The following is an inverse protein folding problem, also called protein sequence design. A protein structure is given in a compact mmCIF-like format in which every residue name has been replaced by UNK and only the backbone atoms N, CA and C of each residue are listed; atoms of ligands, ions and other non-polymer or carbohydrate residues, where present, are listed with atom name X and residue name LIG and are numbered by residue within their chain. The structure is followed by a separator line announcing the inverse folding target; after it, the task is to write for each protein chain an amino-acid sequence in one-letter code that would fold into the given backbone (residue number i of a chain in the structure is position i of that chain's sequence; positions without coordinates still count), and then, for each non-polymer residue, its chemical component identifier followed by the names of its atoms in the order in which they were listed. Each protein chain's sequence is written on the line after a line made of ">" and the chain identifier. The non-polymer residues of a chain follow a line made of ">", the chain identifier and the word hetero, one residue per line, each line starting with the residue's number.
data_IF_787876406946
#
_entry.id   IF_787876406946
#
_cell.length_a   1.000
_cell.length_b   1.000
_cell.length_c   1.000
_cell.angle_alpha   90.00
_cell.angle_beta   90.00
_cell.angle_gamma   90.00
#
_symmetry.space_group_name_H-M   'P 1'
#
loop_
_entity.id
_entity.type
_entity.pdbx_description
1 polymer ?
#
# COMPACT_ATOMS: atom_id res chain seq x y z
N UNK A 1 -17.48 -10.28 2.61
CA UNK A 1 -17.42 -9.02 0.93
C UNK A 1 -15.35 -8.98 0.71
N UNK A 2 -15.53 -8.88 -0.68
CA UNK A 2 -14.21 -8.31 -1.33
C UNK A 2 -13.33 -7.61 -0.49
N UNK A 3 -13.67 -6.57 0.18
CA UNK A 3 -13.16 -5.55 0.82
C UNK A 3 -12.08 -5.92 2.15
N UNK A 4 -13.11 -7.04 2.68
CA UNK A 4 -12.86 -7.87 3.83
C UNK A 4 -11.56 -9.02 3.36
N UNK A 5 -11.91 -9.64 2.69
CA UNK A 5 -10.42 -10.36 1.82
C UNK A 5 -8.90 -9.56 1.54
N UNK A 6 -9.19 -8.39 0.86
CA UNK A 6 -8.26 -7.64 0.67
C UNK A 6 -7.59 -6.44 1.61
N UNK A 7 -8.18 -6.65 3.09
CA UNK A 7 -7.73 -6.01 3.81
C UNK A 7 -7.06 -7.85 4.56
N UNK A 8 -7.71 -8.87 4.68
CA UNK A 8 -7.00 -9.65 4.87
C UNK A 8 -5.51 -9.84 3.76
N UNK A 9 -5.36 -10.05 3.02
CA UNK A 9 -4.03 -10.28 2.02
C UNK A 9 -3.62 -8.66 2.62
N UNK A 10 -3.82 -7.83 2.69
CA UNK A 10 -2.73 -6.85 2.90
C UNK A 10 -1.88 -7.18 4.31
N UNK A 11 -2.96 -7.41 5.52
CA UNK A 11 -2.17 -8.34 6.52
C UNK A 11 -1.13 -9.63 6.23
N UNK A 12 -1.49 -10.26 5.35
CA UNK A 12 -0.83 -11.28 5.37
C UNK A 12 0.41 -11.05 4.70
N UNK A 13 0.44 -10.10 3.48
CA UNK A 13 1.27 -9.55 2.53
C UNK A 13 2.45 -8.92 3.73
N UNK A 14 2.42 -8.47 4.20
CA UNK A 14 2.84 -7.40 5.09
C UNK A 14 3.71 -8.18 6.23
N UNK A 15 3.25 -9.23 6.65
CA UNK A 15 3.96 -10.87 7.83
C UNK A 15 4.42 -11.49 6.89
N UNK A 16 4.49 -11.48 5.68
CA UNK A 16 5.25 -12.49 4.72
C UNK A 16 6.46 -11.45 4.61
N UNK A 17 6.31 -10.56 4.14
CA UNK A 17 7.88 -9.40 3.88
C UNK A 17 8.76 -9.20 4.64
N UNK A 18 8.07 -9.58 6.03
CA UNK A 18 8.68 -9.65 7.61
C UNK A 18 9.53 -11.20 7.54
N UNK A 19 8.80 -11.78 7.38
CA UNK A 19 9.23 -13.53 7.93
C UNK A 19 10.57 -13.63 6.85
N UNK A 20 10.35 -12.91 5.02
CA UNK A 20 10.99 -12.83 4.10
C UNK A 20 12.80 -11.97 4.28
N UNK A 21 12.51 -11.09 4.97
CA UNK A 21 13.26 -9.98 5.47
C UNK A 21 14.23 -10.50 6.40
N UNK A 22 13.93 -11.32 7.35
CA UNK A 22 14.33 -12.01 8.69
C UNK A 22 15.33 -12.85 8.26
N UNK A 23 14.70 -13.71 6.69
CA UNK A 23 15.69 -14.44 6.41
C UNK A 23 16.06 -14.28 5.48
N UNK A 24 17.20 -12.56 4.92
CA UNK A 24 17.42 -12.48 3.70
C UNK A 24 16.83 -12.78 2.45
N UNK A 25 15.63 -12.89 2.25
CA UNK A 25 15.35 -13.08 1.30
C UNK A 25 14.41 -11.56 0.89
N UNK A 26 15.29 -10.49 0.64
CA UNK A 26 15.21 -9.45 0.14
C UNK A 26 14.01 -8.79 -0.65
N UNK A 27 14.49 -9.71 -1.73
CA UNK A 27 13.67 -9.00 -3.41
C UNK A 27 12.38 -9.43 -3.60
N UNK A 28 11.93 -10.55 -2.51
CA UNK A 28 10.76 -10.76 -1.94
C UNK A 28 10.00 -10.63 -0.84
N UNK A 29 10.86 -10.02 -0.23
CA UNK A 29 10.30 -8.82 1.10
C UNK A 29 9.86 -7.52 0.47
N UNK A 30 10.58 -6.83 -0.26
CA UNK A 30 10.50 -5.56 -1.29
C UNK A 30 9.56 -5.87 -2.05
N UNK A 31 9.13 -6.97 -2.67
CA UNK A 31 8.03 -7.13 -3.80
C UNK A 31 6.82 -7.30 -2.85
N UNK A 32 6.82 -8.03 -1.77
CA UNK A 32 5.59 -8.22 -1.00
C UNK A 32 4.71 -7.00 -0.20
N UNK A 33 5.93 -6.28 0.35
CA UNK A 33 5.92 -5.02 1.07
C UNK A 33 4.97 -4.18 0.53
N UNK A 34 5.01 -4.00 -0.71
CA UNK A 34 5.01 -3.13 -1.55
C UNK A 34 3.13 -3.79 -1.86
N UNK A 35 2.85 -4.85 -2.17
CA UNK A 35 1.88 -5.76 -2.51
C UNK A 35 0.26 -5.30 -1.39
N UNK A 36 1.25 -4.91 0.44
CA UNK A 36 0.62 -5.14 1.67
C UNK A 36 -0.50 -3.68 1.35
N UNK A 37 0.39 -2.59 0.33
CA UNK A 37 0.10 -1.08 0.73
C UNK A 37 -1.18 -1.33 -0.77
N UNK A 38 -1.00 -1.74 -1.83
CA UNK A 38 -1.96 -1.91 -2.80
C UNK A 38 -2.91 -2.44 -2.40
N UNK A 39 -3.20 -3.70 -1.35
CA UNK A 39 -4.17 -4.62 -1.36
C UNK A 39 -5.03 -3.77 -0.36
N UNK A 40 -4.33 -2.69 0.77
CA UNK A 40 -5.03 -2.23 1.57
C UNK A 40 -5.75 -0.87 1.23
N UNK A 41 -5.18 -0.09 0.03
CA UNK A 41 -5.55 0.81 -0.89
C UNK A 41 -7.07 0.26 -2.13
N UNK A 42 -6.96 -1.19 -2.27
CA UNK A 42 -7.99 -2.02 -2.73
C UNK A 42 -8.93 -1.89 -1.94
N UNK A 43 -8.94 -2.24 -0.66
CA UNK A 43 -10.01 -2.68 0.40
C UNK A 43 -10.82 -1.19 0.73
N UNK A 44 -10.10 0.52 0.72
CA UNK A 44 -10.52 1.13 0.48
C UNK A 44 -11.40 1.75 -0.54
N UNK A 45 -11.07 1.50 -1.34
CA UNK A 45 -11.54 1.51 -2.73
C UNK A 45 -13.48 0.76 -2.72
N UNK A 46 -12.90 -0.87 -2.64
CA UNK A 46 -14.01 -1.67 -2.46
C UNK A 46 -15.05 -1.33 -1.27
N UNK A 47 -14.61 -0.86 -0.06
CA UNK A 47 -15.39 -0.32 1.19
C UNK A 47 -16.56 0.87 0.02
N UNK A 48 -16.05 1.89 -0.67
CA UNK A 48 -16.77 2.86 -1.16
C UNK A 48 -17.98 2.86 -2.54
N UNK A 49 -17.59 1.31 -2.88
CA UNK A 49 -18.45 0.51 -4.04
C UNK A 49 -19.89 0.32 -3.19
N UNK A 50 -20.81 0.95 -3.69
CA UNK A 50 -22.48 0.58 -2.97
C UNK A 50 -22.88 -0.28 -4.18
N UNK A 51 -23.24 -1.43 -3.78
CA UNK A 51 -23.84 -2.13 -4.29
C UNK A 51 -25.31 -2.08 -5.09
N UNK A 52 -25.59 -1.06 -4.72
CA UNK A 52 -26.47 -0.48 -6.29
C UNK A 52 -26.32 0.07 -6.64
N UNK A 53 -25.16 0.50 -7.28
CA UNK A 53 -24.72 1.45 -7.98
C UNK A 53 -24.02 0.85 -9.01
N UNK A 54 -24.34 0.80 -10.53
CA UNK A 54 -22.86 0.19 -11.27
C UNK A 54 -22.07 1.70 -11.39
N UNK A 55 -20.56 1.15 -10.48
CA UNK A 55 -19.49 2.09 -10.90
C UNK A 55 -18.98 2.17 -12.53
N UNK A 56 -18.44 3.54 -12.83
CA UNK A 56 -18.44 3.88 -14.21
C UNK A 56 -17.28 2.61 -14.70
N UNK A 57 -17.15 2.68 -16.04
CA UNK A 57 -16.47 1.41 -16.55
C UNK A 57 -14.85 1.65 -16.35
N UNK A 58 -14.17 3.11 -16.94
CA UNK A 58 -13.25 3.61 -16.54
C UNK A 58 -12.14 3.61 -14.90
N UNK A 59 -13.28 4.21 -14.08
CA UNK A 59 -12.80 4.01 -12.32
C UNK A 59 -12.66 2.17 -12.29
N UNK A 60 -13.54 1.57 -12.71
CA UNK A 60 -13.52 -0.28 -12.41
C UNK A 60 -11.92 -0.50 -12.97
N UNK A 61 -11.47 0.14 -14.18
CA UNK A 61 -10.25 -0.28 -15.22
C UNK A 61 -9.06 0.14 -13.94
N UNK A 62 -9.80 1.30 -13.99
CA UNK A 62 -7.99 2.16 -13.39
C UNK A 62 -8.04 1.51 -11.54
N UNK A 63 -8.81 0.35 -10.98
CA UNK A 63 -8.55 -0.16 -10.17
C UNK A 63 -7.55 -0.92 -10.11
N UNK A 64 -7.52 -1.84 -11.08
CA UNK A 64 -6.71 -2.96 -11.82
C UNK A 64 -5.12 -1.96 -11.88
N UNK A 65 -4.74 -0.90 -11.90
CA UNK A 65 -3.40 -0.39 -11.83
C UNK A 65 -3.02 -0.58 -10.36
N UNK A 66 -1.32 -0.71 -10.71
CA UNK A 66 -0.72 -0.40 -9.73
C UNK A 66 0.17 0.21 -9.03
N UNK A 67 -0.06 1.54 -9.97
CA UNK A 67 0.09 2.58 -9.03
C UNK A 67 -0.08 2.99 -7.80
N UNK A 68 0.70 3.09 -6.77
CA UNK A 68 0.29 3.22 -5.43
C UNK A 68 -0.56 5.12 -5.48
N UNK A 69 0.20 5.52 -6.28
CA UNK A 69 -0.52 7.27 -5.84
C UNK A 69 -1.65 7.08 -6.79
N UNK A 70 -2.30 6.20 -7.69
CA UNK A 70 -3.33 6.08 -8.55
C UNK A 70 -4.34 5.84 -7.63
N UNK A 71 -3.88 4.86 -6.66
CA UNK A 71 -4.59 4.02 -6.09
C UNK A 71 -5.31 4.79 -4.49
N UNK A 72 -4.28 5.95 -4.31
CA UNK A 72 -4.94 6.76 -2.92
C UNK A 72 -5.51 7.77 -3.72
N UNK A 73 -5.87 8.21 -4.99
CA UNK A 73 -6.69 8.69 -5.39
C UNK A 73 -8.22 8.27 -5.73
N UNK A 74 -8.03 6.82 -6.37
CA UNK A 74 -9.60 6.13 -6.23
C UNK A 74 -9.76 6.11 -5.30
N UNK A 75 -9.04 5.56 -4.06
CA UNK A 75 -9.56 5.59 -2.69
C UNK A 75 -10.20 6.84 -1.67
N UNK A 76 -10.17 7.92 -2.56
CA UNK A 76 -10.16 9.21 -2.25
C UNK A 76 -9.46 9.71 -1.00
N UNK A 77 -8.27 8.98 -0.72
CA UNK A 77 -7.53 9.77 0.53
C UNK A 77 -6.95 10.36 -0.14
N UNK A 78 -6.39 11.44 -1.25
CA UNK A 78 -5.43 12.07 -2.15
C UNK A 78 -5.18 13.79 -0.67
N UNK A 79 -6.29 13.87 -0.56
CA UNK A 79 -6.36 15.21 0.49
C UNK A 79 -5.75 14.81 1.57
N UNK A 80 -6.21 13.54 2.50
CA UNK A 80 -5.50 13.29 3.76
C UNK A 80 -4.39 13.12 3.60
N UNK A 81 -4.10 12.36 2.62
CA UNK A 81 -2.63 12.19 2.27
C UNK A 81 -1.61 13.25 2.41
N UNK A 82 -2.40 14.06 1.94
CA UNK A 82 -1.49 15.59 1.47
C UNK A 82 -1.57 16.41 2.79
N UNK A 83 -2.70 16.69 3.44
CA UNK A 83 -2.66 17.35 4.83
C UNK A 83 -1.63 16.38 5.78
N UNK A 84 -1.66 14.90 5.83
CA UNK A 84 -0.59 14.11 6.80
C UNK A 84 0.35 13.95 6.33
N UNK A 85 1.05 14.37 5.22
CA UNK A 85 2.43 14.78 4.96
C UNK A 85 2.75 16.09 5.50
N UNK A 86 1.61 17.06 4.69
CA UNK A 86 2.24 18.94 5.25
C UNK A 86 2.67 19.00 6.83
N UNK A 87 2.44 17.59 7.77
CA UNK A 87 1.50 17.75 9.12
C UNK A 87 2.78 16.91 10.19
N UNK A 88 3.44 15.43 9.33
CA UNK A 88 4.04 14.33 9.99
C UNK A 88 5.46 14.49 9.03
N UNK A 89 6.39 14.67 9.31
CA UNK A 89 8.11 14.60 8.86
C UNK A 89 7.85 12.99 8.83
N UNK A 90 7.65 12.27 9.84
CA UNK A 90 7.72 10.92 9.74
C UNK A 90 7.06 10.00 8.59
N UNK A 91 5.62 9.98 8.77
CA UNK A 91 4.60 9.80 7.38
C UNK A 91 5.07 10.66 6.44
N UNK A 92 5.84 11.63 5.81
CA UNK A 92 6.73 12.46 4.69
C UNK A 92 7.63 11.71 3.83
N UNK A 93 8.34 11.33 4.78
CA UNK A 93 9.61 10.44 4.33
C UNK A 93 9.02 9.08 4.40
N UNK A 94 8.81 8.51 5.25
CA UNK A 94 8.01 7.32 4.60
C UNK A 94 6.58 7.21 3.38
N UNK A 95 6.10 7.85 3.26
CA UNK A 95 5.83 7.98 2.24
C UNK A 95 6.18 8.02 0.30
N UNK A 96 7.21 8.74 0.44
CA UNK A 96 8.37 9.18 -0.15
C UNK A 96 9.42 7.49 -0.55
N UNK A 97 9.28 6.98 0.09
CA UNK A 97 9.41 5.53 -0.07
C UNK A 97 8.57 4.54 -0.84
N UNK A 98 7.23 4.85 -0.01
CA UNK A 98 6.32 3.68 -0.69
C UNK A 98 5.60 4.12 -1.80
N UNK A 99 5.50 5.49 -1.93
CA UNK A 99 4.55 5.81 -3.31
C UNK A 99 5.08 5.58 -4.80
N UNK A 100 6.68 5.31 -5.12
CA UNK A 100 6.93 4.75 -6.08
C UNK A 100 7.59 3.47 -6.00
N UNK A 101 6.95 2.61 -5.48
CA UNK A 101 6.14 1.29 -5.72
C UNK A 101 5.57 0.79 -6.73
N UNK A 102 5.64 -0.23 -7.45
CA UNK A 102 5.33 -0.90 -8.52
C UNK A 102 5.50 -2.19 -8.63
N UNK A 103 4.78 -2.91 -9.43
CA UNK A 103 4.79 -4.43 -9.76
C UNK A 103 6.10 -4.81 -10.18
N UNK A 104 6.77 -3.91 -11.19
CA UNK A 104 8.00 -4.16 -11.98
C UNK A 104 8.95 -4.28 -11.44
N UNK A 105 8.72 -3.84 -9.28
CA UNK A 105 9.62 -4.40 -8.61
C UNK A 105 10.45 -5.81 -8.64
N UNK A 106 8.97 -6.71 -8.99
CA UNK A 106 9.62 -7.94 -9.65
C UNK A 106 10.55 -8.68 -10.60
N UNK A 107 10.76 -7.85 -11.12
CA UNK A 107 11.83 -7.95 -12.07
C UNK A 107 13.77 -7.39 -12.08
N UNK A 108 13.41 -6.58 -10.63
CA UNK A 108 14.75 -5.91 -10.14
C UNK A 108 15.35 -6.66 -8.89
N UNK A 109 16.83 -6.27 -8.39
CA UNK A 109 17.28 -7.25 -7.66
C UNK A 109 17.02 -5.66 -6.51
N UNK A 110 16.95 -6.16 -4.74
CA UNK A 110 16.85 -5.12 -4.11
C UNK A 110 18.01 -5.37 -2.76
N UNK A 111 18.47 -4.78 -2.56
CA UNK A 111 19.72 -4.52 -1.47
C UNK A 111 19.07 -4.63 -0.38
N UNK A 112 19.30 -5.48 0.50
CA UNK A 112 18.72 -5.50 1.92
C UNK A 112 18.26 -4.11 3.14
N UNK A 113 19.24 -3.30 2.57
CA UNK A 113 18.94 -1.78 2.71
C UNK A 113 17.10 -1.19 2.12
N UNK A 114 16.90 -1.41 1.12
CA UNK A 114 15.77 -0.87 -0.01
C UNK A 114 14.42 -1.49 0.38
N UNK A 115 14.95 -3.37 1.02
CA UNK A 115 13.92 -4.62 1.41
C UNK A 115 13.45 -3.28 2.96
N UNK A 116 14.47 -3.57 3.66
CA UNK A 116 14.33 -3.10 5.68
C UNK A 116 13.81 -1.32 5.17
N UNK A 117 13.92 -0.52 3.99
CA UNK A 117 13.54 1.00 4.14
C UNK A 117 11.84 1.07 3.54
N UNK A 118 12.01 -0.03 3.28
CA UNK A 118 10.44 -0.04 3.04
C UNK A 118 9.55 -0.68 3.39
N UNK A 119 9.98 -2.03 4.44
CA UNK A 119 9.44 -2.85 5.09
C UNK A 119 8.59 -1.70 6.62
N UNK A 120 10.01 -0.86 7.16
CA UNK A 120 9.86 0.00 8.07
C UNK A 120 8.89 1.05 7.30
N UNK A 121 9.01 2.07 6.62
CA UNK A 121 8.59 2.95 6.19
C UNK A 121 6.47 2.31 6.32
N UNK A 122 6.56 1.41 5.59
CA UNK A 122 4.76 0.70 5.75
C UNK A 122 4.58 0.37 7.09
N UNK A 123 5.34 -0.53 7.84
CA UNK A 123 5.06 -0.50 9.54
C UNK A 123 5.38 0.03 10.93
N UNK A 124 5.83 1.54 10.30
CA UNK A 124 6.56 2.55 11.25
C UNK A 124 5.06 2.68 11.97
N UNK A 125 5.70 3.27 13.66
CA UNK A 125 4.63 3.32 14.82
C UNK A 125 3.80 5.02 14.43
N UNK A 126 5.01 5.50 14.26
CA UNK A 126 4.52 7.55 14.28
C UNK A 126 4.29 7.59 12.77
N UNK A 127 4.77 6.96 11.83
CA UNK A 127 4.30 7.98 10.26
C UNK A 127 4.03 6.54 9.15
N UNK A 128 3.66 5.00 9.84
CA UNK A 128 3.77 4.13 8.87
C UNK A 128 2.47 4.04 7.73
N UNK A 129 2.82 4.05 6.56
CA UNK A 129 1.86 4.31 5.58
C UNK A 129 0.31 3.05 5.58
N UNK A 130 1.07 1.92 5.89
CA UNK A 130 -0.26 0.67 6.57
C UNK A 130 -0.87 1.11 7.26
N UNK A 131 -0.53 1.74 8.72
CA UNK A 131 -1.45 1.91 9.81
C UNK A 131 -2.57 3.19 9.42
N UNK A 132 -1.75 4.29 8.50
CA UNK A 132 -2.41 5.20 8.03
C UNK A 132 -3.68 4.92 7.37
N UNK A 133 -3.54 3.95 6.22
CA UNK A 133 -4.77 3.62 5.13
C UNK A 133 -5.64 2.95 6.09
N UNK A 134 -4.54 1.87 6.86
CA UNK A 134 -6.27 0.84 8.04
C UNK A 134 -6.77 2.25 9.14
N UNK A 135 -6.81 3.54 9.21
CA UNK A 135 -8.00 3.84 9.38
C UNK A 135 -9.11 4.42 8.45
N UNK A 136 -8.75 4.08 7.13
CA UNK A 136 -10.13 4.55 6.11
C UNK A 136 -10.55 3.21 5.52
N UNK A 137 -10.43 1.96 5.56
CA UNK A 137 -10.70 0.66 5.02
C UNK A 137 -11.77 -0.13 5.76
#
# INVERSE_FOLDING_TARGET
>A
MIEKLLQDLANSRIKESKVLLNNNCFNGAYYLAGYAIECALKACIAKNIKASEIPDKKFINDIFTHDVKSLVKLAGLEVYRRIKESTDPDFSINWAIVKDWNEGARYKEWPKQEATQIYEAIMDKKGGILLWIQQYW
#
